data_IF_571221367631
#
_entry.id   IF_571221367631
#
_cell.length_a   1.000
_cell.length_b   1.000
_cell.length_c   1.000
_cell.angle_alpha   90.00
_cell.angle_beta   90.00
_cell.angle_gamma   90.00
#
_symmetry.space_group_name_H-M   'P 1'
#
loop_
_entity.id
_entity.type
_entity.pdbx_description
1 polymer ?
#
# COMPACT_ATOMS: atom_id res chain seq x y z
N UNK A 1 -52.17 19.67 -9.23
CA UNK A 1 -51.80 17.98 -8.63
C UNK A 1 -50.15 17.45 -9.05
N UNK A 2 -49.99 16.61 -8.20
CA UNK A 2 -48.61 16.34 -7.57
C UNK A 2 -47.37 16.69 -8.27
N UNK A 3 -46.68 16.92 -7.56
CA UNK A 3 -44.96 16.76 -7.85
C UNK A 3 -44.81 15.69 -7.40
N UNK A 4 -44.17 14.51 -8.30
CA UNK A 4 -42.82 13.38 -7.26
C UNK A 4 -41.49 14.12 -7.76
N UNK A 5 -40.69 14.44 -7.12
CA UNK A 5 -39.53 14.28 -7.09
C UNK A 5 -38.80 12.67 -7.23
N UNK A 6 -38.03 12.62 -8.42
CA UNK A 6 -36.93 11.36 -8.52
C UNK A 6 -35.17 11.54 -8.66
N UNK A 7 -35.11 11.64 -7.53
CA UNK A 7 -33.74 11.61 -7.78
C UNK A 7 -33.03 10.44 -7.95
N UNK A 8 -32.29 10.35 -9.44
CA UNK A 8 -31.81 9.03 -9.44
C UNK A 8 -30.35 9.93 -8.78
N UNK A 9 -29.31 9.09 -8.15
CA UNK A 9 -28.03 9.37 -7.62
C UNK A 9 -27.21 8.84 -8.86
N UNK A 10 -26.47 10.00 -8.93
CA UNK A 10 -25.16 9.36 -9.47
C UNK A 10 -24.21 7.93 -9.69
N UNK A 11 -24.39 6.83 -10.04
CA UNK A 11 -23.68 5.82 -10.62
C UNK A 11 -23.13 5.87 -11.58
N UNK A 12 -22.03 6.82 -11.78
CA UNK A 12 -21.37 6.88 -12.89
C UNK A 12 -19.45 6.61 -12.51
N UNK A 13 -19.05 5.59 -12.89
CA UNK A 13 -17.58 5.40 -12.85
C UNK A 13 -17.75 5.60 -14.60
N UNK A 14 -17.15 6.85 -14.87
CA UNK A 14 -16.50 7.18 -16.18
C UNK A 14 -15.33 6.31 -16.42
N UNK A 15 -15.11 5.27 -16.64
CA UNK A 15 -13.83 4.80 -17.21
C UNK A 15 -13.34 5.77 -18.20
N UNK A 16 -12.73 6.86 -18.19
CA UNK A 16 -12.24 7.94 -19.10
C UNK A 16 -11.19 6.74 -20.07
N UNK A 17 -11.69 6.39 -21.29
CA UNK A 17 -10.54 5.27 -21.79
C UNK A 17 -9.40 6.12 -22.06
N UNK A 18 -8.19 5.76 -21.65
CA UNK A 18 -6.67 6.68 -21.99
C UNK A 18 -6.89 6.37 -23.60
N UNK A 19 -7.10 8.53 -23.47
CA UNK A 19 -6.48 8.76 -25.02
C UNK A 19 -5.32 9.07 -24.83
N UNK A 20 -4.14 7.65 -25.26
CA UNK A 20 -3.05 8.38 -25.43
C UNK A 20 -2.80 9.89 -26.29
N UNK A 21 -1.98 10.81 -25.68
CA UNK A 21 -1.52 11.99 -26.32
C UNK A 21 0.02 11.26 -27.08
N UNK A 22 0.20 11.57 -28.36
CA UNK A 22 1.84 11.66 -28.74
C UNK A 22 3.08 11.78 -28.17
N UNK A 23 2.60 12.53 -27.12
CA UNK A 23 3.59 13.26 -26.07
C UNK A 23 3.87 12.84 -24.42
N UNK A 24 4.77 11.88 -24.32
CA UNK A 24 4.57 11.94 -22.51
C UNK A 24 4.81 13.62 -22.07
N UNK A 25 4.00 14.08 -21.60
CA UNK A 25 3.39 15.45 -20.18
C UNK A 25 4.29 14.89 -19.13
N UNK A 26 4.69 14.14 -18.53
CA UNK A 26 5.22 13.30 -16.91
C UNK A 26 6.30 12.68 -17.42
N UNK A 27 7.16 12.63 -16.88
CA UNK A 27 8.25 11.29 -16.17
C UNK A 27 7.60 10.13 -16.09
N UNK A 28 7.63 8.77 -16.24
CA UNK A 28 7.07 7.87 -15.85
C UNK A 28 8.15 6.79 -14.88
N UNK A 29 9.06 7.69 -14.83
CA UNK A 29 10.08 7.72 -13.75
C UNK A 29 10.13 8.41 -12.60
N UNK A 30 9.05 8.38 -11.92
CA UNK A 30 8.93 9.64 -10.89
C UNK A 30 8.62 8.73 -9.24
N UNK A 31 9.81 8.91 -8.53
CA UNK A 31 9.76 7.76 -7.52
C UNK A 31 8.29 8.09 -6.65
N UNK A 32 7.56 8.89 -6.75
CA UNK A 32 6.64 9.80 -5.74
C UNK A 32 5.19 8.71 -5.75
N UNK A 33 5.67 7.49 -7.13
CA UNK A 33 4.55 6.63 -7.22
C UNK A 33 4.92 5.17 -6.26
N UNK A 34 6.15 5.70 -5.91
CA UNK A 34 6.56 4.07 -4.79
C UNK A 34 6.40 4.27 -3.57
N UNK A 35 5.87 6.30 -3.01
CA UNK A 35 5.68 6.07 -1.72
C UNK A 35 5.09 4.67 -0.56
N UNK A 36 4.15 4.00 -1.51
CA UNK A 36 3.38 2.66 -1.01
C UNK A 36 4.19 1.94 -0.16
N UNK A 37 5.68 1.73 -1.11
CA UNK A 37 6.33 0.88 -0.03
C UNK A 37 6.56 1.10 0.71
N UNK A 38 6.66 2.49 1.63
CA UNK A 38 7.13 2.99 3.25
C UNK A 38 6.29 1.67 3.46
N UNK A 39 5.27 1.93 3.32
CA UNK A 39 3.72 1.56 3.51
C UNK A 39 3.78 0.15 4.31
N UNK A 40 4.06 -0.85 2.93
CA UNK A 40 4.33 -2.04 3.11
C UNK A 40 5.48 -3.01 4.26
N UNK A 41 6.39 -2.34 3.99
CA UNK A 41 7.70 -2.47 5.05
C UNK A 41 7.17 -2.35 6.34
N UNK A 42 6.72 -0.68 6.81
CA UNK A 42 6.65 -0.30 8.56
C UNK A 42 5.40 -0.94 8.97
N UNK A 43 4.38 -0.85 7.96
CA UNK A 43 2.92 -1.43 8.05
C UNK A 43 2.44 -3.13 8.10
N UNK A 44 2.72 -3.12 7.07
CA UNK A 44 2.19 -4.59 6.66
C UNK A 44 3.20 -5.45 7.36
N UNK A 45 4.66 -5.61 6.97
CA UNK A 45 5.59 -6.27 7.30
C UNK A 45 5.77 -5.63 8.57
N UNK A 46 5.34 -4.89 9.01
CA UNK A 46 5.97 -4.47 10.73
C UNK A 46 7.39 -3.85 11.12
N UNK A 47 8.13 -4.14 10.43
CA UNK A 47 9.32 -3.68 10.46
C UNK A 47 9.36 -1.91 10.78
N UNK A 48 9.46 -1.59 11.97
CA UNK A 48 9.48 -0.10 12.24
C UNK A 48 10.50 0.46 12.73
N UNK A 49 11.52 0.89 12.99
CA UNK A 49 12.94 1.78 13.23
C UNK A 49 12.43 2.65 14.48
N UNK A 50 12.88 2.36 15.74
CA UNK A 50 12.79 3.02 16.92
C UNK A 50 14.25 3.52 17.19
N UNK A 51 15.38 3.56 16.78
CA UNK A 51 16.38 4.20 17.00
C UNK A 51 16.80 4.59 15.62
N UNK A 52 17.91 5.87 15.69
CA UNK A 52 18.71 5.92 14.53
C UNK A 52 19.54 4.30 14.06
N UNK A 53 20.00 4.57 12.87
CA UNK A 53 20.75 3.54 12.09
C UNK A 53 20.15 2.13 12.71
N UNK A 54 19.04 1.78 12.93
CA UNK A 54 18.29 0.37 12.99
C UNK A 54 19.09 -0.22 14.04
N UNK A 55 19.37 0.59 15.26
CA UNK A 55 20.21 -0.11 16.52
C UNK A 55 19.13 -0.79 17.28
N UNK A 56 17.68 -0.23 17.27
CA UNK A 56 16.45 -0.94 17.98
C UNK A 56 15.62 -0.76 17.10
N UNK A 57 14.96 -2.06 16.70
CA UNK A 57 13.34 -2.41 15.69
C UNK A 57 12.17 -2.64 16.78
N UNK A 58 11.37 -2.63 15.81
CA UNK A 58 10.12 -2.97 16.67
C UNK A 58 9.75 -3.78 15.44
N UNK A 59 9.49 -5.26 16.11
CA UNK A 59 8.54 -6.61 15.02
C UNK A 59 6.95 -6.11 15.34
N UNK A 60 6.10 -5.95 14.24
CA UNK A 60 4.67 -5.86 14.29
C UNK A 60 4.54 -6.23 13.60
N UNK A 61 4.30 -7.53 12.36
CA UNK A 61 3.51 -7.16 11.29
C UNK A 61 1.78 -7.07 11.00
N UNK A 62 1.34 -6.21 10.41
CA UNK A 62 -0.15 -6.02 10.46
C UNK A 62 -0.97 -6.18 9.39
N UNK A 63 -0.83 -8.01 8.79
CA UNK A 63 -1.82 -8.28 7.51
C UNK A 63 -2.97 -7.65 7.39
N UNK A 64 -3.28 -6.47 6.61
CA UNK A 64 -4.63 -7.04 6.58
C UNK A 64 -5.63 -7.90 6.00
N UNK A 65 -6.75 -7.99 5.97
CA UNK A 65 -7.67 -9.08 5.58
C UNK A 65 -7.51 -8.83 4.14
N UNK A 66 -7.34 -10.72 4.09
CA UNK A 66 -7.02 -11.26 2.56
C UNK A 66 -5.36 -11.41 2.13
N UNK A 67 -4.87 -10.76 3.84
CA UNK A 67 -3.45 -11.10 3.26
C UNK A 67 -3.17 -12.50 4.35
N UNK A 68 -2.63 -13.73 3.98
CA UNK A 68 -2.38 -15.10 4.98
C UNK A 68 -0.45 -14.48 5.19
N UNK A 69 0.16 -14.10 4.46
CA UNK A 69 1.36 -14.11 4.51
C UNK A 69 1.92 -12.79 4.15
N UNK A 70 3.25 -12.33 5.15
CA UNK A 70 3.99 -11.60 4.68
C UNK A 70 5.60 -12.12 4.96
N UNK A 71 6.55 -11.46 4.18
CA UNK A 71 7.61 -11.64 4.32
C UNK A 71 8.40 -10.22 3.87
N UNK A 72 9.33 -9.54 4.75
CA UNK A 72 9.86 -8.14 4.42
C UNK A 72 11.24 -8.37 5.20
N UNK A 73 12.45 -8.01 4.41
CA UNK A 73 13.77 -7.46 5.05
C UNK A 73 14.03 -6.47 4.85
N UNK A 74 14.97 -5.64 5.59
CA UNK A 74 15.97 -4.69 5.46
C UNK A 74 17.57 -4.97 5.84
N UNK A 75 18.29 -4.38 4.86
CA UNK A 75 19.75 -4.82 4.91
C UNK A 75 20.01 -3.50 5.70
N UNK A 76 20.37 -3.64 7.36
CA UNK A 76 21.34 -2.47 8.50
C UNK A 76 22.50 -2.69 8.06
N UNK A 77 23.02 -1.57 8.45
CA UNK A 77 24.22 -1.69 8.58
C UNK A 77 24.93 -3.25 9.84
N UNK A 78 24.16 -3.65 10.41
CA UNK A 78 24.55 -4.17 11.35
C UNK A 78 23.93 -5.35 11.19
N UNK A 79 23.83 -5.83 9.88
CA UNK A 79 23.16 -6.75 9.26
C UNK A 79 21.67 -7.19 9.11
N UNK A 80 21.32 -8.34 8.03
CA UNK A 80 20.15 -8.72 7.80
C UNK A 80 18.63 -8.32 9.08
N UNK A 81 17.63 -7.50 8.93
CA UNK A 81 16.71 -7.78 9.78
C UNK A 81 15.75 -8.16 9.13
N UNK A 82 15.18 -9.33 9.09
CA UNK A 82 14.09 -10.57 8.13
C UNK A 82 12.64 -10.44 9.33
N UNK A 83 11.23 -10.47 8.67
CA UNK A 83 10.52 -10.65 9.12
C UNK A 83 9.60 -11.53 8.47
N UNK A 84 9.22 -12.48 8.98
CA UNK A 84 8.15 -13.66 8.31
C UNK A 84 7.25 -14.02 9.10
N UNK A 85 5.65 -13.28 8.93
CA UNK A 85 4.34 -14.12 9.12
C UNK A 85 3.62 -14.43 8.29
N UNK A 86 2.97 -15.83 8.62
CA UNK A 86 1.84 -16.18 8.45
C UNK A 86 0.14 -16.11 9.18
N UNK A 87 -0.60 -15.87 8.96
CA UNK A 87 -2.02 -15.59 9.28
C UNK A 87 -3.00 -17.17 8.67
N UNK A 88 -3.27 -17.95 9.29
CA UNK A 88 -3.70 -19.36 9.34
C UNK A 88 -5.11 -18.71 8.59
N UNK A 89 -6.10 -18.74 7.73
CA UNK A 89 -7.40 -18.53 7.63
C UNK A 89 -8.67 -19.18 8.18
N UNK A 90 -8.69 -19.14 9.42
CA UNK A 90 -9.49 -19.78 10.62
C UNK A 90 -10.95 -19.38 10.18
N UNK A 91 -11.70 -20.03 9.47
CA UNK A 91 -12.89 -19.62 8.52
C UNK A 91 -13.93 -18.66 9.13
#
# INVERSE_FOLDING_TARGET
MRRQQLTPFPEHYENEGVRWPDTATHSLNHYRKGAVISFLHHYVGGLVLTAPRYRRVRIAPRPGSGITWVRTHHDAPHGRISVESHRDDDG
#
